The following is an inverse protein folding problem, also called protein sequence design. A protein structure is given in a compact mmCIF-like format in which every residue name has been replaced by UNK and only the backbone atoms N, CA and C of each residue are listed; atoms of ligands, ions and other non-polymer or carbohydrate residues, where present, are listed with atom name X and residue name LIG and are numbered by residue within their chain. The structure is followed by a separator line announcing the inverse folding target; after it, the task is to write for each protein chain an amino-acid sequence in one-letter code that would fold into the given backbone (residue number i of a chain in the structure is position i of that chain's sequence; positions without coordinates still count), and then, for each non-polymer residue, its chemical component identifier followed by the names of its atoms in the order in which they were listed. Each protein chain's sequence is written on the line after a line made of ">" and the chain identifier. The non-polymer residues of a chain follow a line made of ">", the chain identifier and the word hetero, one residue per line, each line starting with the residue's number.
data_IF_098776226108
#
_entry.id   IF_098776226108
#
_cell.length_a   1.000
_cell.length_b   1.000
_cell.length_c   1.000
_cell.angle_alpha   90.00
_cell.angle_beta   90.00
_cell.angle_gamma   90.00
#
_symmetry.space_group_name_H-M   'P 1'
#
loop_
_entity.id
_entity.type
_entity.pdbx_description
1 polymer ?
#
# COMPACT_ATOMS: atom_id res chain seq x y z
N UNK A 1 -5.39 -5.80 11.73
CA UNK A 1 -4.75 -4.43 12.02
C UNK A 1 -3.76 -3.52 10.92
N UNK A 2 -3.95 -2.45 11.48
CA UNK A 2 -3.06 -1.70 10.15
C UNK A 2 -2.23 -1.31 10.35
N UNK A 3 -0.49 -1.59 9.84
CA UNK A 3 0.52 -1.04 10.50
C UNK A 3 0.78 0.51 9.12
N UNK A 4 0.83 1.38 9.53
CA UNK A 4 1.29 2.71 8.66
C UNK A 4 2.84 2.54 9.26
N UNK A 5 3.70 2.25 8.42
CA UNK A 5 5.37 2.97 8.78
C UNK A 5 5.72 4.41 8.12
N UNK A 6 6.61 5.09 9.44
CA UNK A 6 6.70 6.38 9.26
C UNK A 6 7.15 7.08 7.65
N UNK A 7 8.11 5.86 6.78
CA UNK A 7 8.11 6.03 5.28
C UNK A 7 6.76 6.04 4.39
N UNK A 8 5.39 5.42 4.78
CA UNK A 8 4.42 5.33 3.93
C UNK A 8 3.34 6.98 4.26
N UNK A 9 3.59 6.94 5.79
CA UNK A 9 2.80 8.01 6.20
C UNK A 9 3.73 9.75 5.26
N UNK A 10 4.36 9.79 5.64
CA UNK A 10 5.52 10.99 5.33
C UNK A 10 5.50 11.18 3.70
N UNK A 11 5.66 9.90 2.38
CA UNK A 11 6.43 9.71 1.25
C UNK A 11 4.96 9.37 0.72
N UNK A 12 3.88 8.91 1.40
CA UNK A 12 2.83 8.35 0.40
C UNK A 12 1.22 8.50 0.82
N UNK A 13 0.96 8.91 2.13
CA UNK A 13 -0.08 9.66 2.29
C UNK A 13 -0.32 11.37 2.67
N UNK A 14 0.79 11.30 3.42
CA UNK A 14 1.06 13.44 3.36
C UNK A 14 0.65 14.03 2.53
N UNK A 15 1.34 13.47 1.17
CA UNK A 15 0.89 14.22 -0.03
C UNK A 15 -0.29 14.11 -1.22
N UNK A 16 -0.95 13.20 -0.24
CA UNK A 16 -2.19 12.85 -0.79
C UNK A 16 -3.11 13.26 0.13
N UNK A 17 -3.10 14.09 1.89
CA UNK A 17 -4.14 14.45 2.50
C UNK A 17 -5.25 14.99 1.82
N UNK A 18 -5.08 15.85 0.95
CA UNK A 18 -6.16 16.52 0.35
C UNK A 18 -7.18 15.79 -0.42
N UNK A 19 -6.81 14.55 -0.93
CA UNK A 19 -7.20 13.48 -1.92
C UNK A 19 -7.70 12.19 -0.89
N UNK A 20 -7.32 12.14 0.14
CA UNK A 20 -7.47 10.69 0.76
C UNK A 20 -7.13 11.10 2.67
N UNK A 21 -7.86 10.01 2.84
CA UNK A 21 -7.57 10.39 4.49
C UNK A 21 -7.13 9.10 5.07
N UNK A 22 -6.76 8.63 6.18
CA UNK A 22 -6.52 7.37 6.82
C UNK A 22 -8.18 6.64 7.06
N UNK A 23 -8.74 7.12 6.85
CA UNK A 23 -10.54 6.22 7.50
C UNK A 23 -10.27 5.46 5.47
N UNK A 24 -10.20 6.00 4.45
CA UNK A 24 -10.08 5.44 3.64
C UNK A 24 -9.08 4.05 3.15
N UNK A 25 -8.03 4.53 3.77
CA UNK A 25 -6.62 3.52 3.89
C UNK A 25 -7.12 2.24 4.67
N UNK A 26 -8.01 2.72 5.73
CA UNK A 26 -8.59 1.98 7.00
C UNK A 26 -9.32 0.86 6.23
N UNK A 27 -10.36 1.60 5.35
CA UNK A 27 -11.34 0.70 4.61
C UNK A 27 -10.74 -0.15 3.80
N UNK A 28 -9.70 0.07 2.75
CA UNK A 28 -8.81 -0.31 1.67
C UNK A 28 -8.10 -1.88 2.66
N UNK A 29 -7.82 -1.85 3.96
CA UNK A 29 -7.18 -2.79 4.47
C UNK A 29 -8.48 -3.74 5.30
N UNK A 30 -9.72 -3.12 5.53
CA UNK A 30 -10.65 -4.06 5.77
C UNK A 30 -11.29 -5.37 4.59
N UNK A 31 -10.99 -4.20 3.60
CA UNK A 31 -11.19 -5.00 2.02
C UNK A 31 -10.50 -6.59 2.19
N UNK A 32 -8.93 -5.93 2.39
CA UNK A 32 -7.83 -6.85 1.92
C UNK A 32 -8.40 -8.38 3.40
N UNK A 33 -8.67 -7.67 4.22
CA UNK A 33 -8.85 -9.13 5.16
C UNK A 33 -10.30 -9.78 5.23
N UNK A 34 -10.94 -8.93 4.49
CA UNK A 34 -12.30 -9.58 4.02
C UNK A 34 -12.37 -10.41 2.43
N UNK A 35 -11.24 -11.24 2.14
CA UNK A 35 -10.95 -11.58 0.74
C UNK A 35 -11.61 -10.63 -0.82
N UNK A 36 -11.82 -9.05 -0.38
CA UNK A 36 -12.81 -8.92 -1.46
C UNK A 36 -11.36 -7.99 -1.98
N UNK A 37 -10.01 -8.51 -2.04
CA UNK A 37 -8.86 -7.32 -2.68
C UNK A 37 -8.56 -8.42 -3.89
N UNK A 38 -7.85 -8.17 -4.98
CA UNK A 38 -7.42 -8.73 -5.88
C UNK A 38 -5.51 -8.90 -5.53
N UNK A 39 -5.44 -9.94 -5.19
CA UNK A 39 -4.41 -10.82 -5.08
C UNK A 39 -3.22 -10.15 -6.54
N UNK A 40 -2.11 -9.96 -6.34
CA UNK A 40 -1.48 -9.92 -7.52
C UNK A 40 0.03 -10.33 -7.55
N UNK A 41 0.87 -10.71 -8.01
CA UNK A 41 2.36 -11.17 -7.95
C UNK A 41 3.03 -10.20 -7.19
N UNK A 42 3.51 -10.61 -6.65
CA UNK A 42 5.02 -9.55 -5.83
C UNK A 42 5.78 -9.24 -7.07
N UNK A 43 6.66 -8.38 -7.22
CA UNK A 43 7.74 -8.02 -8.13
C UNK A 43 8.66 -8.34 -7.79
N UNK A 44 8.89 -9.32 -6.53
CA UNK A 44 10.20 -10.03 -6.53
C UNK A 44 9.87 -11.02 -5.46
N UNK A 45 10.11 -12.38 -5.37
CA UNK A 45 9.59 -13.12 -4.11
C UNK A 45 10.27 -12.28 -2.39
N UNK A 46 9.46 -12.50 -1.61
CA UNK A 46 9.90 -12.42 -0.31
C UNK A 46 8.61 -13.15 0.23
N UNK A 47 9.33 -14.55 1.19
CA UNK A 47 8.58 -14.92 1.85
C UNK A 47 7.46 -14.08 2.97
N UNK A 48 6.34 -14.95 3.55
CA UNK A 48 5.74 -14.32 4.11
C UNK A 48 4.55 -13.57 4.22
N UNK A 49 4.94 -12.15 2.69
CA UNK A 49 4.16 -11.49 1.89
C UNK A 49 2.92 -12.10 1.15
N UNK A 50 1.73 -11.27 1.09
CA UNK A 50 0.89 -11.17 0.11
C UNK A 50 0.63 -9.93 -0.17
N UNK A 51 0.51 -9.87 -1.81
CA UNK A 51 0.27 -8.28 -2.50
C UNK A 51 -0.99 -8.36 -3.00
N UNK A 52 -1.39 -7.36 -2.81
CA UNK A 52 -2.96 -6.45 -3.28
C UNK A 52 -2.77 -5.65 -3.64
N UNK A 53 -3.61 -5.28 -4.69
CA UNK A 53 -4.38 -4.32 -5.52
C UNK A 53 -5.44 -3.96 -5.02
N UNK A 54 -6.16 -2.63 -4.57
CA UNK A 54 -7.24 -1.95 -4.07
C UNK A 54 -7.40 -0.97 -4.76
N UNK A 55 -8.70 -0.73 -5.13
CA UNK A 55 -9.43 0.71 -5.15
C UNK A 55 -10.05 1.40 -3.56
N UNK A 56 -9.59 2.29 -3.55
CA UNK A 56 -9.44 3.35 -2.38
C UNK A 56 -11.37 4.03 -2.94
N UNK A 57 -12.36 3.82 -2.46
CA UNK A 57 -12.95 4.69 -3.11
C UNK A 57 -13.55 5.91 -1.99
N UNK A 58 -13.21 6.62 -2.76
CA UNK A 58 -13.50 8.09 -2.67
C UNK A 58 -13.61 8.98 -3.54
N UNK A 59 -14.05 10.99 -3.52
CA UNK A 59 -14.12 11.49 -4.03
C UNK A 59 -13.46 11.71 -5.65
N UNK A 60 -12.31 11.08 -5.63
CA UNK A 60 -11.04 11.54 -6.41
C UNK A 60 -10.32 10.03 -6.78
N UNK A 61 -11.32 8.88 -7.07
CA UNK A 61 -10.87 7.63 -7.77
C UNK A 61 -9.78 7.48 -7.55
N UNK A 62 -9.20 7.15 -6.19
CA UNK A 62 -7.84 6.88 -5.69
C UNK A 62 -7.51 5.38 -6.00
N UNK A 63 -6.44 4.95 -5.96
CA UNK A 63 -5.67 3.29 -6.30
C UNK A 63 -4.95 3.12 -4.98
N UNK A 64 -4.44 2.10 -4.20
CA UNK A 64 -3.60 1.47 -3.57
C UNK A 64 -3.02 0.38 -3.65
N UNK A 65 -1.57 0.36 -3.45
CA UNK A 65 -1.21 -0.79 -3.45
C UNK A 65 -0.91 -1.30 -2.25
N UNK A 66 -0.68 -2.15 -1.68
CA UNK A 66 -0.58 -2.83 -0.23
C UNK A 66 -0.02 -3.93 -0.36
N UNK A 67 0.72 -4.12 0.61
CA UNK A 67 0.86 -5.63 0.98
C UNK A 67 0.88 -5.74 2.18
N UNK A 68 0.65 -7.42 2.21
CA UNK A 68 -0.23 -7.94 4.09
C UNK A 68 1.34 -8.65 4.00
N UNK A 69 1.39 -8.69 5.62
CA UNK A 69 2.20 -9.53 6.14
C UNK A 69 1.40 -10.60 6.70
N UNK A 70 2.04 -11.86 5.94
CA UNK A 70 0.51 -13.20 6.28
C UNK A 70 0.90 -13.54 7.45
N UNK A 71 1.77 -13.61 7.93
CA UNK A 71 2.04 -14.16 9.53
C UNK A 71 1.14 -13.53 10.67
N UNK A 72 0.85 -12.26 10.18
CA UNK A 72 -0.33 -11.48 11.52
C UNK A 72 -1.57 -10.70 10.85
N UNK A 73 -1.78 -11.42 10.23
CA UNK A 73 -2.56 -10.27 9.23
C UNK A 73 -2.79 -8.93 9.34
N UNK A 74 -0.94 -8.25 9.47
CA UNK A 74 -1.17 -7.13 9.61
C UNK A 74 -0.71 -6.69 8.00
N UNK A 75 -2.26 -5.34 7.56
CA UNK A 75 -2.15 -4.96 6.38
C UNK A 75 -0.85 -3.49 6.16
N UNK A 76 -0.07 -3.54 5.40
CA UNK A 76 0.79 -2.69 5.46
C UNK A 76 0.63 -1.74 4.17
N UNK A 77 0.17 -0.66 4.07
CA UNK A 77 0.19 0.25 2.97
C UNK A 77 1.91 0.42 1.99
N UNK A 78 2.10 0.12 1.17
CA UNK A 78 3.20 0.40 0.20
C UNK A 78 3.12 1.60 -0.47
N UNK A 79 2.27 1.83 -1.78
CA UNK A 79 2.44 3.20 -2.10
C UNK A 79 0.86 3.05 -2.59
N UNK A 80 0.73 4.58 -2.59
CA UNK A 80 -0.97 4.93 -2.51
C UNK A 80 -0.54 6.26 -4.08
N UNK A 81 -1.74 5.85 -4.75
CA UNK A 81 -1.33 6.58 -6.13
C UNK A 81 -3.06 7.07 -6.67
N UNK A 82 -3.23 8.13 -7.62
CA UNK A 82 -4.67 8.73 -7.79
C UNK A 82 -4.94 7.94 -9.07
N UNK A 83 -6.09 7.95 -9.97
CA UNK A 83 -5.83 7.08 -11.37
C UNK A 83 -5.71 8.50 -12.27
N UNK A 84 -5.46 9.41 -11.64
CA UNK A 84 -4.88 10.73 -13.15
C UNK A 84 -3.25 11.10 -12.85
N UNK A 85 -2.28 10.17 -11.90
CA UNK A 85 -1.19 10.33 -11.69
C UNK A 85 -0.32 10.02 -12.81
N UNK A 86 0.21 10.68 -13.00
CA UNK A 86 1.40 10.81 -14.07
C UNK A 86 2.54 10.04 -13.91
N UNK A 87 3.28 9.47 -12.81
CA UNK A 87 4.29 9.03 -13.22
C UNK A 87 4.08 7.87 -13.65
N UNK A 88 3.12 6.74 -13.00
CA UNK A 88 3.25 5.59 -13.61
C UNK A 88 1.74 5.04 -14.68
N UNK A 89 1.76 5.98 -15.27
CA UNK A 89 0.98 5.45 -16.04
C UNK A 89 -0.67 5.51 -15.40
N UNK A 90 -2.10 5.25 -15.95
CA UNK A 90 -3.26 5.15 -15.37
C UNK A 90 -3.86 3.66 -14.53
N UNK A 91 -2.53 2.85 -15.17
CA UNK A 91 -3.06 1.31 -14.77
C UNK A 91 -2.11 1.20 -13.50
N UNK A 92 -0.80 1.23 -13.10
CA UNK A 92 0.02 0.57 -12.18
C UNK A 92 -0.10 -0.28 -12.56
N UNK A 93 0.68 -1.32 -13.72
CA UNK A 93 0.83 -2.49 -14.35
C UNK A 93 1.88 -2.97 -13.65
N UNK A 94 1.88 -4.24 -13.13
CA UNK A 94 3.18 -4.89 -12.82
C UNK A 94 4.21 -5.33 -13.72
N UNK A 95 3.79 -5.27 -14.85
CA UNK A 95 4.53 -4.97 -15.89
C UNK A 95 5.71 -4.12 -16.11
N UNK A 96 5.55 -2.75 -15.40
CA UNK A 96 6.29 -1.22 -15.86
C UNK A 96 7.16 -1.77 -14.75
N UNK A 97 8.65 -1.68 -15.68
CA UNK A 97 9.61 -1.55 -14.68
C UNK A 97 10.32 -0.74 -13.82
N UNK A 98 9.25 0.87 -14.07
CA UNK A 98 9.52 1.99 -13.25
C UNK A 98 8.57 1.92 -12.10
N UNK A 99 7.17 1.15 -12.01
CA UNK A 99 6.50 1.01 -10.93
C UNK A 99 7.60 -0.17 -10.10
N UNK A 100 7.72 -1.43 -10.95
CA UNK A 100 8.20 -2.13 -10.13
C UNK A 100 9.49 -1.91 -8.98
N UNK A 101 9.96 -1.33 -10.10
CA UNK A 101 11.53 -0.55 -9.06
C UNK A 101 11.15 0.49 -7.72
N UNK A 102 9.91 1.15 -8.01
CA UNK A 102 9.55 1.62 -6.90
C UNK A 102 8.91 1.27 -5.58
N UNK A 103 8.06 -0.05 -6.26
CA UNK A 103 7.43 -0.91 -5.26
C UNK A 103 8.47 -1.75 -4.58
N UNK A 104 9.73 -2.35 -5.05
CA UNK A 104 10.42 -2.71 -4.40
C UNK A 104 11.59 -1.89 -2.98
N UNK A 105 11.79 -0.35 -4.03
CA UNK A 105 12.23 -0.01 -3.01
C UNK A 105 11.40 0.57 -1.92
N UNK A 106 10.02 1.32 -2.03
CA UNK A 106 8.84 1.28 -0.67
C UNK A 106 8.98 0.07 0.17
N UNK A 107 9.25 -0.91 -0.29
CA UNK A 107 8.88 -2.29 0.30
C UNK A 107 10.29 -2.36 1.28
N UNK A 108 11.42 -1.96 1.08
CA UNK A 108 12.69 -2.43 1.66
C UNK A 108 12.72 -1.09 2.91
N UNK A 109 12.16 0.12 2.55
CA UNK A 109 11.85 0.61 3.40
C UNK A 109 11.09 0.80 4.56
N UNK A 110 9.75 0.15 4.01
CA UNK A 110 8.80 -0.21 4.96
C UNK A 110 9.42 -1.09 6.05
N UNK A 111 9.98 -2.35 5.49
CA UNK A 111 10.64 -3.15 5.85
C UNK A 111 11.58 -2.88 7.13
N UNK A 112 11.91 -1.56 6.58
CA UNK A 112 13.54 -0.82 7.41
C UNK A 112 12.74 -0.08 9.02
N UNK A 113 11.58 0.06 8.59
CA UNK A 113 10.51 0.76 9.70
C UNK A 113 10.17 -0.27 10.49
N UNK A 114 9.44 -1.15 10.07
CA UNK A 114 8.81 -2.25 10.73
C UNK A 114 9.99 -2.68 11.87
N UNK A 115 11.08 -3.12 11.35
CA UNK A 115 12.72 -3.64 11.68
C UNK A 115 12.76 -2.26 13.18
N UNK A 116 13.10 -1.21 12.74
CA UNK A 116 13.36 -0.12 13.54
C UNK A 116 11.77 0.38 14.47
N UNK A 117 10.81 -0.40 14.30
CA UNK A 117 9.43 0.11 15.25
C UNK A 117 9.40 1.42 14.82
N UNK A 118 9.57 1.92 14.11
CA UNK A 118 9.30 3.50 13.43
C UNK A 118 7.90 3.44 12.31
N UNK A 119 6.68 2.61 13.26
CA UNK A 119 5.27 2.41 12.62
C UNK A 119 4.55 2.80 13.46
N UNK A 120 2.94 3.40 13.32
CA UNK A 120 1.57 2.98 13.67
C UNK A 120 1.29 2.24 13.67
N UNK A 121 0.48 1.42 14.58
CA UNK A 121 -0.89 0.55 14.46
C UNK A 121 -1.87 1.07 14.67
N UNK A 122 -2.92 0.81 13.93
CA UNK A 122 -4.53 0.94 13.80
C UNK A 122 -5.43 -0.35 13.56
N UNK A 123 -6.66 0.03 14.83
CA UNK A 123 -7.53 -1.25 14.75
C UNK A 123 -8.30 -1.20 13.75
N UNK A 124 -9.00 -2.32 12.60
CA UNK A 124 -9.11 -2.65 11.75
C UNK A 124 -10.93 -3.08 12.32
#
# INVERSE_FOLDING_TARGET
>A
MLVLTRFVARHELKPLERYLSINDVLTGARKILKGLAVETKLPRPVSGLRFFKIRLGGRQSARMIVFVLVENNKVVPLMIRLKKDKVFGTNMAMNDPALVKQVNKNLDEAMADIKAKRYQEFAL
#
